data_IF_741227691509
#
_entry.id   IF_741227691509
#
_cell.length_a   1.000
_cell.length_b   1.000
_cell.length_c   1.000
_cell.angle_alpha   90.00
_cell.angle_beta   90.00
_cell.angle_gamma   90.00
#
_symmetry.space_group_name_H-M   'P 1'
#
loop_
_entity.id
_entity.type
_entity.pdbx_description
1 polymer ?
#
# COMPACT_ATOMS: atom_id res chain seq x y z
N UNK A 1 -83.17 49.75 20.01
CA UNK A 1 -81.65 48.87 20.79
C UNK A 1 -81.27 48.12 19.87
N UNK A 2 -80.46 48.06 18.71
CA UNK A 2 -79.76 46.78 17.75
C UNK A 2 -78.89 46.79 18.17
N UNK A 3 -78.93 45.58 19.07
CA UNK A 3 -76.85 45.08 19.57
C UNK A 3 -76.41 44.57 17.87
N UNK A 4 -74.94 45.38 17.68
CA UNK A 4 -74.26 44.72 16.23
C UNK A 4 -72.98 43.54 16.92
N UNK A 5 -73.26 42.71 16.33
CA UNK A 5 -72.12 41.56 16.49
C UNK A 5 -70.96 42.12 15.64
N UNK A 6 -69.75 41.61 16.81
CA UNK A 6 -68.86 41.77 16.71
C UNK A 6 -67.91 40.50 16.42
N UNK A 7 -67.51 39.59 14.74
CA UNK A 7 -66.74 39.17 15.34
C UNK A 7 -65.41 38.97 15.46
N UNK A 8 -65.04 38.51 16.38
CA UNK A 8 -63.23 38.48 17.02
C UNK A 8 -62.28 37.34 16.16
N UNK A 9 -61.63 37.45 15.03
CA UNK A 9 -61.21 36.34 14.44
C UNK A 9 -59.65 36.26 14.90
N UNK A 10 -59.19 35.15 15.93
CA UNK A 10 -58.58 34.67 16.08
C UNK A 10 -57.52 34.27 15.31
N UNK A 11 -56.39 34.82 14.59
CA UNK A 11 -55.30 33.76 13.66
C UNK A 11 -54.69 32.89 14.73
N UNK A 12 -54.69 31.46 14.50
CA UNK A 12 -53.63 30.71 15.10
C UNK A 12 -52.49 30.76 13.89
N UNK A 13 -51.45 31.01 15.05
CA UNK A 13 -49.59 31.01 14.94
C UNK A 13 -49.40 29.52 14.71
N UNK A 14 -49.27 28.74 13.93
CA UNK A 14 -48.65 26.96 13.49
C UNK A 14 -47.33 27.17 14.23
N UNK A 15 -46.99 26.76 15.31
CA UNK A 15 -45.64 26.45 15.84
C UNK A 15 -44.85 25.46 14.70
N UNK A 16 -43.65 25.76 14.10
CA UNK A 16 -43.00 24.84 13.47
C UNK A 16 -42.31 24.09 14.47
N UNK A 17 -42.45 22.90 14.82
CA UNK A 17 -41.42 22.41 15.41
C UNK A 17 -40.37 21.66 14.70
N UNK A 18 -39.01 22.16 14.30
CA UNK A 18 -38.08 22.01 13.61
C UNK A 18 -37.23 20.64 14.00
N UNK A 19 -37.76 19.36 13.73
CA UNK A 19 -37.08 17.98 14.52
C UNK A 19 -35.60 18.77 13.78
N UNK A 20 -34.63 18.71 14.83
CA UNK A 20 -32.99 18.41 14.27
C UNK A 20 -32.74 16.94 14.39
N UNK A 21 -33.16 16.54 12.96
CA UNK A 21 -32.22 14.96 12.55
C UNK A 21 -31.07 15.02 12.91
N UNK A 22 -30.81 14.54 13.96
CA UNK A 22 -29.08 14.13 14.07
C UNK A 22 -29.16 12.73 13.57
N UNK A 23 -28.40 13.35 12.24
CA UNK A 23 -27.67 12.07 11.99
C UNK A 23 -26.54 11.50 12.69
N UNK A 24 -26.83 9.80 13.05
CA UNK A 24 -26.18 9.36 13.29
C UNK A 24 -25.12 8.57 12.52
N UNK A 25 -23.76 9.51 13.24
CA UNK A 25 -22.31 9.04 12.41
C UNK A 25 -22.18 7.90 12.75
N UNK A 26 -22.62 7.02 11.68
CA UNK A 26 -22.00 5.42 11.59
C UNK A 26 -20.41 5.33 12.65
N UNK A 27 -20.06 4.83 13.55
CA UNK A 27 -18.47 4.85 14.13
C UNK A 27 -17.80 4.35 13.00
N UNK A 28 -16.95 5.37 12.12
CA UNK A 28 -15.92 5.23 11.57
C UNK A 28 -14.61 3.84 11.64
N UNK A 29 -14.83 2.50 11.52
CA UNK A 29 -14.26 1.88 11.85
C UNK A 29 -12.67 2.05 11.84
N UNK A 30 -11.71 1.51 12.83
CA UNK A 30 -10.72 2.24 13.01
C UNK A 30 -9.78 1.55 11.52
N UNK A 31 -10.08 -0.13 11.23
CA UNK A 31 -9.83 -0.62 10.23
C UNK A 31 -10.59 -0.89 9.29
N UNK A 32 -10.18 -0.44 7.80
CA UNK A 32 -11.40 -0.42 6.46
C UNK A 32 -11.16 -2.24 6.10
N UNK A 33 -11.79 -2.85 5.55
CA UNK A 33 -12.00 -4.35 5.08
C UNK A 33 -10.80 -4.10 3.75
N UNK A 34 -10.27 -5.38 4.19
CA UNK A 34 -9.52 -5.30 2.96
C UNK A 34 -10.01 -5.43 1.23
N UNK A 35 -9.40 -5.20 0.15
CA UNK A 35 -10.05 -4.29 -1.02
C UNK A 35 -11.02 -6.24 -1.45
N UNK A 36 -10.57 -7.35 -1.14
CA UNK A 36 -11.01 -8.32 -2.18
C UNK A 36 -12.64 -8.66 -0.63
N UNK A 37 -12.59 -8.17 0.77
CA UNK A 37 -13.55 -8.13 1.03
C UNK A 37 -14.22 -7.07 1.45
N UNK A 38 -14.24 -5.78 0.43
CA UNK A 38 -14.49 -4.69 0.18
C UNK A 38 -16.30 -4.63 -0.23
N UNK A 39 -16.41 -5.67 -1.35
CA UNK A 39 -18.12 -5.61 -1.75
C UNK A 39 -18.68 -6.53 -0.90
N UNK A 40 -17.80 -7.71 -0.25
CA UNK A 40 -18.86 -8.41 0.63
C UNK A 40 -19.38 -7.92 1.85
N UNK A 41 -18.72 -7.00 2.19
CA UNK A 41 -18.94 -6.26 3.76
C UNK A 41 -19.97 -4.93 3.27
N UNK A 42 -20.14 -4.56 2.14
CA UNK A 42 -21.09 -3.37 1.68
C UNK A 42 -22.45 -4.09 1.62
N UNK A 43 -22.55 -5.46 1.77
CA UNK A 43 -23.97 -6.30 1.70
C UNK A 43 -24.57 -5.94 3.04
N UNK A 44 -25.98 -5.55 2.75
CA UNK A 44 -27.10 -5.24 4.06
C UNK A 44 -27.28 -6.32 4.81
N UNK A 45 -27.12 -5.79 5.88
CA UNK A 45 -27.37 -6.44 7.38
C UNK A 45 -25.91 -7.35 7.58
N UNK A 46 -25.06 -7.66 6.69
CA UNK A 46 -23.94 -8.63 6.79
C UNK A 46 -23.10 -7.46 7.78
N UNK A 47 -22.50 -6.42 7.48
CA UNK A 47 -22.09 -5.44 7.90
C UNK A 47 -22.21 -4.96 9.59
N UNK A 48 -23.80 -5.45 9.97
CA UNK A 48 -24.25 -4.71 10.88
C UNK A 48 -23.58 -6.13 12.18
N UNK A 49 -23.63 -7.13 11.51
CA UNK A 49 -23.39 -8.43 12.10
C UNK A 49 -21.76 -8.97 12.23
N UNK A 50 -21.22 -8.25 11.05
CA UNK A 50 -19.75 -8.64 11.23
C UNK A 50 -19.12 -7.29 12.26
N UNK A 51 -19.92 -6.26 12.37
CA UNK A 51 -19.14 -4.87 12.92
C UNK A 51 -17.78 -4.90 11.97
N UNK A 52 -17.08 -3.36 12.82
CA UNK A 52 -15.80 -3.03 12.91
C UNK A 52 -14.82 -4.05 12.31
N UNK A 53 -14.40 -3.91 11.39
CA UNK A 53 -12.96 -4.80 11.43
C UNK A 53 -11.86 -4.42 12.48
N UNK A 54 -11.01 -5.73 13.27
CA UNK A 54 -10.40 -5.50 14.74
C UNK A 54 -8.86 -5.35 14.26
N UNK A 55 -8.41 -5.44 12.60
CA UNK A 55 -7.53 -5.24 12.46
C UNK A 55 -6.74 -6.03 10.51
N UNK A 56 -5.82 -5.18 10.18
CA UNK A 56 -5.52 -5.25 8.53
C UNK A 56 -6.18 -6.41 8.38
N UNK A 57 -6.78 -6.91 6.86
CA UNK A 57 -6.59 -8.12 6.11
C UNK A 57 -5.35 -8.57 6.13
N UNK A 58 -4.85 -9.87 6.02
CA UNK A 58 -3.64 -10.76 6.08
C UNK A 58 -3.56 -12.05 5.30
N UNK A 59 -2.10 -11.87 4.22
CA UNK A 59 -2.79 -13.21 3.56
C UNK A 59 -1.84 -14.51 4.86
N UNK A 60 -2.38 -15.58 4.53
CA UNK A 60 -2.30 -17.16 4.88
C UNK A 60 -2.20 -18.29 4.24
N UNK A 61 -1.47 -19.07 4.47
CA UNK A 61 -1.20 -20.32 3.70
C UNK A 61 -2.53 -21.03 4.40
N UNK A 62 -3.74 -21.23 3.54
CA UNK A 62 -4.93 -22.40 3.85
C UNK A 62 -4.40 -23.63 2.76
N UNK A 63 -5.26 -24.97 3.69
CA UNK A 63 -5.72 -25.76 3.21
C UNK A 63 -7.16 -26.30 3.56
N UNK A 64 -7.18 -27.00 2.35
CA UNK A 64 -8.81 -27.06 2.41
C UNK A 64 -9.38 -28.59 1.66
N UNK A 65 -10.42 -29.41 2.29
CA UNK A 65 -10.78 -30.24 2.00
C UNK A 65 -12.35 -30.02 2.05
N UNK A 66 -12.57 -30.78 0.63
CA UNK A 66 -14.13 -30.85 0.72
C UNK A 66 -15.00 -32.55 1.16
N UNK A 67 -15.72 -32.33 1.87
CA UNK A 67 -16.79 -33.36 2.64
C UNK A 67 -18.31 -33.27 2.24
N UNK A 68 -19.27 -34.55 2.32
CA UNK A 68 -20.18 -35.44 1.99
C UNK A 68 -20.97 -33.74 2.05
N UNK A 69 -20.85 -33.50 3.30
CA UNK A 69 -22.03 -32.32 4.09
C UNK A 69 -21.14 -31.16 4.40
N UNK A 70 -19.99 -30.82 4.41
CA UNK A 70 -19.41 -29.25 4.48
C UNK A 70 -18.02 -29.38 4.14
N UNK A 71 -17.26 -28.29 4.26
CA UNK A 71 -16.06 -28.25 3.96
C UNK A 71 -14.70 -27.96 5.38
N UNK A 72 -13.45 -28.34 5.61
CA UNK A 72 -13.01 -27.94 6.36
C UNK A 72 -11.57 -27.26 5.77
N UNK A 73 -11.30 -26.07 6.25
CA UNK A 73 -10.23 -25.12 6.02
C UNK A 73 -9.51 -25.10 7.33
N UNK A 74 -7.73 -25.28 6.80
CA UNK A 74 -7.05 -24.81 7.87
C UNK A 74 -6.25 -23.80 7.60
N UNK A 75 -5.78 -23.20 8.56
CA UNK A 75 -5.00 -21.84 8.88
C UNK A 75 -3.86 -21.86 9.21
N UNK A 76 -2.82 -21.67 8.35
CA UNK A 76 -1.13 -22.09 9.07
C UNK A 76 -0.98 -21.40 9.97
N UNK A 77 -1.28 -19.66 10.14
CA UNK A 77 -0.63 -18.89 11.04
C UNK A 77 -0.85 -18.91 12.81
N UNK A 78 -2.30 -19.39 12.94
CA UNK A 78 -2.72 -19.90 14.39
C UNK A 78 -3.41 -21.70 14.22
N UNK A 79 -2.62 -22.20 13.38
CA UNK A 79 -3.18 -23.31 13.47
C UNK A 79 -4.59 -23.86 13.35
N UNK A 80 -6.01 -23.24 12.84
CA UNK A 80 -7.11 -23.79 13.40
C UNK A 80 -7.68 -24.57 12.38
N UNK A 81 -8.55 -24.97 12.49
CA UNK A 81 -9.45 -25.73 11.32
C UNK A 81 -11.31 -25.94 11.89
N UNK A 82 -11.30 -24.73 10.54
CA UNK A 82 -12.95 -24.38 10.45
C UNK A 82 -13.16 -25.62 9.88
N UNK A 83 -14.50 -26.04 10.38
CA UNK A 83 -15.49 -27.05 10.06
C UNK A 83 -16.67 -26.18 9.78
N UNK A 84 -16.62 -26.44 8.08
CA UNK A 84 -18.04 -25.67 7.52
C UNK A 84 -18.91 -26.37 7.21
N UNK A 85 -20.42 -26.59 7.77
CA UNK A 85 -20.85 -27.51 7.16
C UNK A 85 -22.24 -27.19 6.00
N UNK A 86 -22.72 -27.64 5.69
CA UNK A 86 -23.60 -27.48 4.42
C UNK A 86 -25.07 -26.61 5.35
N UNK A 87 -25.33 -27.58 6.42
CA UNK A 87 -26.50 -26.94 6.91
C UNK A 87 -26.51 -25.65 7.61
N UNK A 88 -25.20 -24.89 6.91
CA UNK A 88 -25.12 -23.64 7.77
C UNK A 88 -24.66 -22.96 8.87
N UNK A 89 -23.71 -24.06 9.81
CA UNK A 89 -23.81 -23.77 10.73
C UNK A 89 -21.57 -24.12 10.74
N UNK A 90 -20.80 -23.20 11.20
CA UNK A 90 -19.63 -24.00 11.43
C UNK A 90 -19.03 -23.97 12.68
N UNK A 91 -17.82 -24.60 12.86
CA UNK A 91 -16.67 -24.32 14.10
C UNK A 91 -15.55 -24.31 13.91
N UNK A 92 -14.62 -23.97 14.98
CA UNK A 92 -13.41 -24.11 14.86
C UNK A 92 -12.92 -24.67 16.10
N UNK A 93 -11.47 -25.72 15.52
CA UNK A 93 -10.55 -26.35 16.32
C UNK A 93 -9.36 -26.27 16.37
N UNK A 94 -8.61 -26.89 17.51
CA UNK A 94 -6.91 -26.27 17.08
C UNK A 94 -6.59 -27.66 16.19
N UNK A 95 -5.71 -27.58 15.12
CA UNK A 95 -4.81 -28.23 14.32
C UNK A 95 -3.55 -29.19 15.36
N UNK A 96 -4.22 -29.91 16.16
CA UNK A 96 -3.06 -31.18 16.82
C UNK A 96 -2.18 -31.72 16.00
N UNK A 97 -2.29 -31.66 14.84
CA UNK A 97 -1.40 -32.56 14.14
C UNK A 97 -0.03 -32.63 14.06
N UNK A 98 0.71 -33.67 14.46
CA UNK A 98 2.19 -33.52 14.10
C UNK A 98 2.77 -34.61 12.54
N UNK A 99 3.29 -33.92 12.12
CA UNK A 99 3.92 -34.24 10.38
C UNK A 99 4.49 -36.01 10.84
N UNK A 100 3.89 -36.39 10.23
CA UNK A 100 4.09 -37.98 9.92
C UNK A 100 3.41 -38.81 11.31
N UNK A 101 2.59 -38.00 12.08
CA UNK A 101 2.58 -39.23 13.43
C UNK A 101 1.28 -40.09 12.33
N UNK A 102 1.11 -41.69 13.36
CA UNK A 102 0.55 -41.97 12.64
C UNK A 102 -1.09 -42.24 13.18
N UNK A 103 -1.87 -42.26 12.58
CA UNK A 103 -3.14 -41.93 12.72
C UNK A 103 -4.65 -42.82 12.68
N UNK A 104 -3.83 -44.46 12.04
CA UNK A 104 -4.32 -45.61 11.84
C UNK A 104 -5.09 -45.91 10.82
N UNK A 105 -5.58 -46.78 10.47
CA UNK A 105 -6.59 -46.79 8.88
C UNK A 105 -8.15 -46.68 9.44
N UNK A 106 -8.61 -45.39 8.83
CA UNK A 106 -10.38 -45.43 9.17
C UNK A 106 -11.40 -46.35 8.18
N UNK A 107 -10.63 -47.59 7.67
CA UNK A 107 -11.58 -48.15 6.56
C UNK A 107 -11.20 -47.71 5.26
N UNK A 108 -11.57 -48.13 3.83
CA UNK A 108 -11.98 -47.50 3.04
C UNK A 108 -13.37 -46.87 2.73
N UNK A 109 -13.63 -46.13 2.55
CA UNK A 109 -14.85 -45.70 1.85
C UNK A 109 -15.13 -46.01 0.29
N UNK A 110 -16.32 -46.35 0.29
CA UNK A 110 -17.11 -46.66 -1.08
C UNK A 110 -17.22 -45.69 -1.67
N UNK A 111 -17.87 -45.92 -3.22
CA UNK A 111 -17.70 -44.70 -4.30
C UNK A 111 -17.43 -43.63 -4.56
N UNK A 112 -15.74 -43.70 -4.28
CA UNK A 112 -14.81 -42.94 -4.61
C UNK A 112 -14.84 -41.54 -3.67
N UNK A 113 -14.98 -41.68 -2.19
CA UNK A 113 -14.78 -40.68 -1.01
C UNK A 113 -13.50 -40.91 -0.69
N UNK A 114 -12.87 -40.30 -0.12
CA UNK A 114 -11.53 -40.24 0.37
C UNK A 114 -11.48 -40.25 1.96
N UNK A 115 -10.52 -41.16 2.80
CA UNK A 115 -10.45 -40.58 3.61
C UNK A 115 -9.76 -39.72 4.43
N UNK A 116 -9.70 -38.74 5.18
CA UNK A 116 -9.02 -37.68 5.61
C UNK A 116 -7.92 -37.44 6.16
N UNK A 117 -6.85 -37.37 6.10
CA UNK A 117 -5.08 -36.87 5.89
C UNK A 117 -5.00 -36.15 7.10
N UNK A 118 -3.80 -36.23 7.72
CA UNK A 118 -3.09 -35.67 8.76
C UNK A 118 -4.58 -34.26 9.48
N UNK A 119 -3.85 -33.18 9.57
CA UNK A 119 -5.00 -32.12 10.69
C UNK A 119 -6.41 -32.50 10.49
N UNK A 120 -6.95 -32.43 8.96
CA UNK A 120 -8.44 -32.94 8.97
C UNK A 120 -8.94 -34.26 9.12
N UNK A 121 -7.69 -35.13 9.13
CA UNK A 121 -7.93 -37.31 9.78
C UNK A 121 -7.43 -37.01 11.22
N UNK A 122 -7.18 -36.43 11.59
CA UNK A 122 -6.56 -36.12 13.15
C UNK A 122 -7.91 -36.04 13.53
N UNK A 123 -8.61 -34.89 13.74
CA UNK A 123 -9.70 -34.18 14.05
C UNK A 123 -11.13 -35.41 13.89
N UNK A 124 -10.91 -35.41 12.35
CA UNK A 124 -12.60 -36.69 12.30
C UNK A 124 -12.21 -37.84 12.54
N UNK A 125 -11.24 -38.49 12.97
CA UNK A 125 -10.87 -40.01 14.03
C UNK A 125 -11.49 -39.42 15.30
N UNK A 126 -10.98 -38.25 15.78
CA UNK A 126 -10.96 -37.81 17.48
C UNK A 126 -12.22 -37.31 17.99
N UNK A 127 -12.97 -36.61 16.82
CA UNK A 127 -14.13 -36.05 17.32
C UNK A 127 -15.58 -36.84 16.32
N UNK A 128 -15.71 -38.23 16.97
CA UNK A 128 -17.29 -38.31 16.15
C UNK A 128 -18.26 -37.18 15.57
N UNK A 129 -17.99 -36.49 16.47
CA UNK A 129 -19.61 -35.48 16.05
C UNK A 129 -19.11 -34.47 14.69
N UNK A 130 -17.68 -34.06 14.90
CA UNK A 130 -17.34 -33.80 13.41
C UNK A 130 -17.56 -34.94 12.08
N UNK A 131 -17.17 -35.74 12.56
CA UNK A 131 -17.00 -37.18 11.63
C UNK A 131 -18.22 -37.21 10.87
N UNK A 132 -19.46 -37.29 11.47
CA UNK A 132 -20.70 -37.84 11.81
C UNK A 132 -21.47 -36.67 10.87
N UNK A 133 -21.11 -35.50 11.27
CA UNK A 133 -21.59 -33.91 10.40
C UNK A 133 -21.00 -33.98 8.80
N UNK A 134 -19.99 -33.72 9.09
CA UNK A 134 -19.08 -33.67 7.77
C UNK A 134 -19.38 -35.06 6.79
N UNK A 135 -19.07 -36.24 7.34
CA UNK A 135 -19.74 -37.26 6.62
C UNK A 135 -17.78 -37.79 6.19
N UNK A 136 -17.20 -38.53 4.90
CA UNK A 136 -16.17 -38.59 3.90
C UNK A 136 -15.73 -37.61 3.19
N UNK A 137 -14.71 -37.52 3.01
CA UNK A 137 -14.38 -36.76 2.20
C UNK A 137 -14.35 -36.79 0.54
N UNK A 138 -14.57 -35.65 -0.08
CA UNK A 138 -15.25 -36.31 -1.59
C UNK A 138 -13.93 -35.57 -2.38
N UNK A 139 -12.52 -35.37 -1.59
CA UNK A 139 -11.62 -34.95 -2.64
C UNK A 139 -10.35 -35.03 -1.60
N UNK A 140 -9.44 -34.67 -1.99
CA UNK A 140 -8.04 -34.54 -1.45
C UNK A 140 -7.93 -33.65 -0.98
N UNK A 141 -7.41 -33.25 0.29
CA UNK A 141 -6.39 -32.52 0.71
C UNK A 141 -5.90 -31.45 -0.27
N UNK A 142 -6.10 -29.89 -0.62
CA UNK A 142 -5.34 -28.97 -1.31
C UNK A 142 -4.82 -27.92 -0.55
N UNK A 143 -3.85 -27.80 -0.74
CA UNK A 143 -2.70 -26.60 -0.29
C UNK A 143 -3.79 -25.14 -1.22
N UNK A 144 -3.98 -24.38 -0.77
CA UNK A 144 -4.46 -23.08 -1.38
C UNK A 144 -3.86 -21.45 -0.49
N UNK A 145 -3.86 -20.64 -1.22
CA UNK A 145 -3.41 -19.12 -1.09
C UNK A 145 -5.06 -18.73 -0.31
N UNK A 146 -4.59 -17.63 0.67
CA UNK A 146 -5.69 -17.74 1.54
C UNK A 146 -5.40 -15.83 2.18
N UNK A 147 -6.61 -14.91 2.31
CA UNK A 147 -6.66 -14.24 3.55
C UNK A 147 -7.65 -14.05 4.11
N UNK A 148 -7.33 -13.28 5.48
CA UNK A 148 -8.38 -13.49 6.38
C UNK A 148 -8.41 -12.26 6.82
N UNK A 149 -9.18 -11.56 7.52
CA UNK A 149 -9.97 -10.69 7.99
C UNK A 149 -10.81 -10.68 9.05
N UNK A 150 -10.12 -10.27 10.90
CA UNK A 150 -11.02 -10.45 11.49
C UNK A 150 -11.42 -9.24 12.00
N UNK A 151 -12.87 -9.32 12.11
CA UNK A 151 -14.16 -8.21 12.30
C UNK A 151 -14.41 -8.52 13.77
N UNK A 152 -15.28 -7.75 14.63
CA UNK A 152 -16.02 -7.58 15.55
C UNK A 152 -17.19 -8.78 16.14
N UNK A 153 -17.46 -9.18 14.94
CA UNK A 153 -18.82 -10.11 15.35
C UNK A 153 -18.43 -11.37 14.44
N UNK A 154 -17.46 -11.87 14.15
CA UNK A 154 -17.07 -12.80 12.82
C UNK A 154 -15.45 -12.62 12.19
N UNK A 155 -15.26 -13.23 11.25
CA UNK A 155 -13.97 -13.05 10.62
C UNK A 155 -14.99 -13.27 8.61
N UNK A 156 -13.63 -13.01 7.61
CA UNK A 156 -13.94 -13.28 6.40
C UNK A 156 -12.79 -13.69 6.14
N UNK A 157 -13.33 -15.47 5.90
CA UNK A 157 -11.58 -16.23 5.12
C UNK A 157 -11.85 -16.00 3.36
N UNK A 158 -10.83 -15.16 2.68
CA UNK A 158 -11.06 -15.33 0.94
C UNK A 158 -9.71 -16.92 0.20
N UNK A 159 -10.14 -17.35 -0.19
CA UNK A 159 -9.99 -18.56 -0.57
C UNK A 159 -9.33 -18.41 -2.38
N UNK A 160 -7.75 -18.61 -2.53
CA UNK A 160 -7.44 -18.15 -4.19
C UNK A 160 -8.53 -19.09 -4.85
N UNK A 161 -9.42 -19.80 -5.08
CA UNK A 161 -10.53 -19.92 -5.67
C UNK A 161 -11.50 -19.30 -6.05
N UNK A 162 -11.42 -18.46 -5.56
CA UNK A 162 -12.33 -16.28 -5.13
C UNK A 162 -13.00 -17.03 -4.65
N UNK A 163 -13.41 -17.58 -3.99
CA UNK A 163 -14.43 -17.57 -2.66
C UNK A 163 -14.20 -17.00 -1.43
N UNK A 164 -14.97 -16.42 -0.54
CA UNK A 164 -15.13 -15.39 0.06
C UNK A 164 -15.66 -16.45 1.52
N UNK A 165 -15.62 -17.03 2.58
CA UNK A 165 -16.57 -17.01 3.75
C UNK A 165 -16.53 -16.43 4.71
N UNK A 166 -17.46 -15.85 5.23
CA UNK A 166 -18.04 -15.26 6.07
C UNK A 166 -18.31 -16.53 7.26
N UNK A 167 -17.61 -16.49 8.53
CA UNK A 167 -17.84 -17.18 9.64
C UNK A 167 -18.15 -16.28 11.01
N UNK A 168 -19.29 -16.25 10.81
CA UNK A 168 -19.71 -15.14 12.18
C UNK A 168 -19.64 -15.56 13.50
N UNK A 169 -19.33 -14.93 15.01
CA UNK A 169 -19.20 -15.80 15.81
C UNK A 169 -20.82 -16.01 16.60
N UNK A 170 -21.94 -16.04 15.95
CA UNK A 170 -23.60 -16.82 16.32
C UNK A 170 -23.26 -18.01 15.76
N UNK A 171 -22.45 -18.42 14.88
CA UNK A 171 -21.64 -19.82 14.23
C UNK A 171 -23.01 -19.81 13.13
N UNK A 172 -23.52 -18.90 12.68
CA UNK A 172 -23.89 -19.39 11.34
C UNK A 172 -22.72 -18.64 10.22
N UNK A 173 -22.71 -19.13 8.82
CA UNK A 173 -21.62 -18.99 8.06
C UNK A 173 -22.36 -18.10 6.77
N UNK A 174 -22.03 -17.70 5.65
CA UNK A 174 -22.58 -17.64 4.20
C UNK A 174 -21.08 -17.37 3.13
N UNK A 175 -21.03 -18.02 2.03
CA UNK A 175 -20.34 -17.50 1.16
C UNK A 175 -20.59 -16.45 0.24
N UNK A 176 -19.49 -16.15 -0.57
CA UNK A 176 -20.01 -15.08 -1.49
C UNK A 176 -18.62 -15.10 -2.55
N UNK A 177 -18.75 -15.35 -4.14
CA UNK A 177 -17.91 -15.10 -4.93
C UNK A 177 -17.05 -13.96 -4.67
N UNK A 178 -15.58 -14.01 -4.60
CA UNK A 178 -15.22 -13.19 -5.00
C UNK A 178 -15.07 -12.16 -6.56
N UNK A 179 -15.69 -10.97 -6.30
CA UNK A 179 -15.98 -10.16 -7.73
C UNK A 179 -14.97 -8.66 -8.05
N UNK A 180 -14.18 -8.82 -6.55
CA UNK A 180 -12.96 -7.72 -6.67
C UNK A 180 -12.50 -8.24 -7.85
N UNK A 181 -12.60 -7.44 -8.97
CA UNK A 181 -11.66 -7.16 -10.26
C UNK A 181 -10.56 -6.02 -9.17
N UNK A 182 -9.22 -6.59 -9.36
CA UNK A 182 -8.42 -6.02 -9.08
C UNK A 182 -8.44 -4.58 -10.18
N UNK A 183 -8.78 -3.94 -9.96
CA UNK A 183 -8.61 -2.52 -10.80
C UNK A 183 -7.34 -2.43 -11.58
N UNK A 184 -7.30 -2.93 -12.90
CA UNK A 184 -5.87 -3.05 -13.34
C UNK A 184 -4.58 -1.81 -13.25
N UNK A 185 -3.93 -2.32 -12.47
CA UNK A 185 -2.98 -1.72 -11.67
C UNK A 185 -2.70 -0.54 -12.89
N UNK A 186 -2.73 1.09 -12.88
CA UNK A 186 -2.74 2.04 -13.98
C UNK A 186 -1.14 1.44 -14.32
N UNK A 187 -0.82 1.13 -15.37
CA UNK A 187 0.34 0.88 -15.60
C UNK A 187 1.03 1.66 -15.22
N UNK A 188 2.11 1.74 -14.35
CA UNK A 188 2.96 1.88 -13.50
C UNK A 188 3.34 3.27 -14.28
N UNK A 189 2.57 4.45 -13.38
CA UNK A 189 2.90 5.81 -14.06
C UNK A 189 3.98 5.86 -13.91
N UNK A 190 5.04 6.47 -15.07
CA UNK A 190 5.97 7.03 -14.92
C UNK A 190 6.41 7.96 -13.40
N UNK A 191 6.82 7.42 -12.76
CA UNK A 191 7.65 7.95 -11.50
C UNK A 191 7.42 9.68 -11.68
N UNK A 192 7.06 10.59 -11.23
CA UNK A 192 6.94 11.93 -11.54
C UNK A 192 9.02 12.08 -11.76
N UNK A 193 9.46 12.35 -12.32
CA UNK A 193 10.83 12.74 -12.53
C UNK A 193 10.98 13.42 -11.29
N UNK A 194 12.18 12.81 -10.35
CA UNK A 194 12.87 13.91 -9.49
C UNK A 194 13.06 14.72 -9.70
N UNK A 195 12.67 15.96 -8.78
CA UNK A 195 12.73 17.10 -9.22
C UNK A 195 14.32 17.87 -9.93
N UNK A 196 14.46 18.38 -10.85
CA UNK A 196 16.00 18.38 -11.37
C UNK A 196 16.75 19.37 -10.17
N UNK A 197 17.93 18.71 -9.56
CA UNK A 197 18.37 19.47 -8.49
C UNK A 197 19.04 20.53 -8.94
N UNK A 198 18.60 21.56 -8.92
CA UNK A 198 19.98 22.95 -9.25
C UNK A 198 21.23 22.48 -9.14
N UNK A 199 21.89 22.59 -10.32
CA UNK A 199 23.22 22.17 -10.19
C UNK A 199 23.60 23.19 -8.99
N UNK A 200 25.20 23.10 -8.71
CA UNK A 200 25.45 23.99 -7.38
C UNK A 200 27.02 24.36 -7.77
N UNK A 201 27.07 25.74 -7.21
CA UNK A 201 28.71 25.62 -7.38
C UNK A 201 29.17 25.55 -5.99
N UNK A 202 30.57 25.17 -5.46
CA UNK A 202 30.87 24.74 -4.97
C UNK A 202 32.51 25.03 -4.60
N UNK A 203 32.95 25.31 -3.55
CA UNK A 203 34.16 25.99 -3.50
C UNK A 203 34.91 27.03 -3.86
N UNK A 204 35.76 26.62 -4.82
CA UNK A 204 36.08 28.09 -5.26
C UNK A 204 35.39 28.39 -6.37
N UNK A 205 34.80 28.02 -7.17
CA UNK A 205 33.77 27.99 -8.26
C UNK A 205 32.50 28.74 -7.47
N UNK A 206 31.95 28.62 -6.28
CA UNK A 206 31.23 29.23 -5.94
C UNK A 206 31.92 30.67 -4.94
N UNK A 207 33.35 30.74 -4.56
CA UNK A 207 34.07 31.54 -4.31
C UNK A 207 34.07 32.85 -5.73
N UNK A 208 34.55 32.24 -6.89
CA UNK A 208 34.46 33.34 -8.13
C UNK A 208 33.15 33.81 -8.21
N UNK A 209 32.33 32.59 -8.62
CA UNK A 209 30.82 33.36 -9.07
C UNK A 209 30.49 34.03 -7.83
N UNK A 210 30.36 34.17 -6.14
CA UNK A 210 30.06 34.91 -5.56
C UNK A 210 30.96 36.56 -5.64
N UNK A 211 31.56 36.79 -6.21
CA UNK A 211 32.70 37.85 -6.50
C UNK A 211 31.63 38.68 -8.17
N UNK A 212 31.72 37.70 -8.73
CA UNK A 212 31.12 38.09 -10.58
C UNK A 212 30.38 37.54 -10.58
N UNK A 213 28.97 37.25 -9.86
CA UNK A 213 27.42 36.66 -10.20
C UNK A 213 26.61 37.06 -11.60
N UNK A 214 27.19 38.63 -12.10
CA UNK A 214 26.43 38.51 -13.40
C UNK A 214 27.70 38.64 -14.77
N UNK A 215 28.44 38.32 -14.53
CA UNK A 215 29.41 37.57 -15.41
C UNK A 215 29.45 35.86 -15.49
N UNK A 216 29.45 35.42 -14.62
CA UNK A 216 29.19 34.04 -14.73
C UNK A 216 28.18 33.37 -14.93
N UNK A 217 26.76 33.90 -14.83
CA UNK A 217 25.83 33.24 -14.29
C UNK A 217 25.52 32.43 -14.17
N UNK A 218 24.24 31.17 -14.58
CA UNK A 218 23.96 30.10 -13.37
C UNK A 218 24.74 28.89 -14.18
N UNK A 219 24.91 27.68 -13.31
CA UNK A 219 25.56 26.39 -13.60
C UNK A 219 24.45 25.88 -14.73
N UNK A 220 25.23 24.62 -15.28
CA UNK A 220 24.51 24.34 -16.08
C UNK A 220 24.84 22.74 -15.57
N UNK A 221 25.89 22.51 -15.32
CA UNK A 221 26.04 21.40 -14.55
C UNK A 221 26.43 21.20 -13.27
N UNK A 222 27.30 20.37 -12.42
CA UNK A 222 27.84 20.05 -11.20
C UNK A 222 29.46 19.72 -11.90
N UNK A 223 30.55 20.54 -10.34
CA UNK A 223 31.53 20.50 -11.45
C UNK A 223 32.23 19.09 -11.29
N UNK A 224 33.34 18.71 -12.32
CA UNK A 224 33.76 17.31 -12.32
C UNK A 224 34.81 17.57 -12.87
N UNK A 225 35.54 16.48 -12.36
CA UNK A 225 37.04 16.53 -12.83
C UNK A 225 37.08 15.74 -14.02
N UNK A 226 38.16 16.77 -15.18
CA UNK A 226 38.52 15.72 -16.08
C UNK A 226 39.86 15.16 -15.99
N UNK A 227 40.14 14.00 -16.09
CA UNK A 227 40.86 13.10 -16.30
C UNK A 227 42.61 13.46 -17.39
N UNK A 228 42.38 14.42 -18.02
CA UNK A 228 42.59 14.64 -19.21
C UNK A 228 44.08 15.57 -19.21
N UNK A 229 43.65 16.46 -17.91
CA UNK A 229 44.33 17.64 -17.93
C UNK A 229 44.50 17.65 -16.41
N UNK A 230 43.64 16.97 -15.47
CA UNK A 230 43.55 17.02 -13.97
C UNK A 230 42.78 18.24 -13.43
N UNK A 231 42.02 19.04 -14.19
CA UNK A 231 41.52 20.21 -13.72
C UNK A 231 39.82 19.88 -13.47
N UNK A 232 39.29 20.73 -12.30
CA UNK A 232 38.07 20.60 -12.40
C UNK A 232 37.50 21.59 -13.15
N UNK A 233 36.22 21.12 -13.47
CA UNK A 233 35.57 22.36 -14.68
C UNK A 233 34.03 22.57 -14.57
N UNK A 234 33.15 23.17 -14.55
CA UNK A 234 32.22 23.33 -14.55
C UNK A 234 31.53 24.34 -16.04
N UNK A 235 30.30 23.73 -16.33
CA UNK A 235 29.91 24.45 -17.47
C UNK A 235 28.63 25.71 -16.67
N UNK A 236 28.32 26.85 -17.26
CA UNK A 236 27.90 28.15 -16.66
C UNK A 236 26.70 28.62 -18.15
N UNK A 237 26.06 29.66 -17.92
CA UNK A 237 25.41 30.12 -18.86
C UNK A 237 25.83 31.77 -19.38
N UNK A 238 26.99 32.11 -18.42
CA UNK A 238 27.23 33.34 -19.25
C UNK A 238 26.71 34.67 -19.11
N UNK A 239 27.26 35.78 -19.19
CA UNK A 239 26.44 36.96 -19.01
C UNK A 239 25.61 37.09 -20.49
N UNK A 240 26.15 36.57 -21.45
CA UNK A 240 25.62 36.80 -22.88
C UNK A 240 25.36 35.21 -23.40
N UNK A 241 25.01 34.37 -22.23
CA UNK A 241 24.10 33.36 -22.66
C UNK A 241 24.54 32.27 -23.76
N UNK A 242 25.76 32.41 -24.08
CA UNK A 242 26.47 31.59 -24.98
C UNK A 242 26.97 30.28 -24.59
N UNK A 243 27.12 29.95 -23.28
CA UNK A 243 27.75 29.75 -22.42
C UNK A 243 29.34 30.13 -21.92
N UNK A 244 29.84 29.81 -20.92
CA UNK A 244 31.03 30.01 -20.23
C UNK A 244 31.71 28.48 -19.82
N UNK A 245 32.96 28.64 -19.02
CA UNK A 245 33.36 27.74 -18.56
C UNK A 245 34.31 28.08 -17.17
N UNK A 246 34.03 27.31 -15.64
CA UNK A 246 34.75 27.73 -14.46
C UNK A 246 35.57 26.80 -14.92
N UNK A 247 36.80 27.05 -14.07
CA UNK A 247 38.14 25.82 -14.54
C UNK A 247 38.61 25.93 -12.85
N UNK A 248 39.25 25.14 -12.73
CA UNK A 248 40.27 25.18 -11.33
C UNK A 248 41.30 24.20 -12.14
N UNK A 249 42.31 25.03 -12.03
CA UNK A 249 43.68 24.74 -12.49
C UNK A 249 44.69 23.70 -11.53
N UNK A 250 44.65 22.23 -11.65
CA UNK A 250 45.40 21.83 -11.10
C UNK A 250 47.18 21.99 -11.10
N UNK A 251 47.72 22.77 -11.56
CA UNK A 251 49.39 23.42 -11.95
C UNK A 251 49.54 24.09 -11.34
N UNK A 252 48.37 25.40 -10.77
CA UNK A 252 48.72 26.22 -9.74
C UNK A 252 47.51 26.68 -8.74
N UNK A 253 46.76 26.06 -8.69
CA UNK A 253 45.38 25.90 -7.83
C UNK A 253 44.75 26.91 -7.59
N UNK A 254 44.91 28.02 -9.07
CA UNK A 254 43.55 29.41 -9.65
C UNK A 254 42.33 28.69 -9.91
N UNK A 255 41.17 29.52 -9.18
CA UNK A 255 39.93 29.43 -9.97
C UNK A 255 40.03 30.45 -11.13
N UNK A 256 39.64 29.95 -12.32
CA UNK A 256 39.38 31.03 -13.31
C UNK A 256 38.01 30.90 -14.12
N UNK A 257 37.24 31.73 -14.90
CA UNK A 257 36.13 31.50 -15.80
C UNK A 257 36.57 32.17 -17.01
N UNK A 258 36.01 31.40 -17.99
CA UNK A 258 36.25 31.37 -19.62
C UNK A 258 35.07 31.93 -20.40
N UNK A 259 34.84 32.63 -20.71
CA UNK A 259 33.30 33.01 -21.76
C UNK A 259 34.19 32.61 -23.66
N UNK A 260 35.71 31.96 -23.47
CA UNK A 260 36.09 31.82 -25.04
C UNK A 260 36.83 33.09 -25.52
N UNK A 261 36.59 34.31 -24.79
CA UNK A 261 37.07 35.39 -25.41
C UNK A 261 38.09 36.14 -24.65
N UNK A 262 37.75 36.61 -23.55
CA UNK A 262 37.77 37.12 -21.80
C UNK A 262 38.08 35.75 -21.00
N UNK A 263 39.12 35.65 -20.05
CA UNK A 263 39.07 35.12 -18.89
C UNK A 263 39.32 36.35 -17.80
N UNK A 264 38.49 35.73 -16.85
CA UNK A 264 38.80 36.14 -15.26
C UNK A 264 39.24 35.63 -14.10
N UNK A 265 40.50 35.51 -14.02
CA UNK A 265 41.43 35.01 -13.00
C UNK A 265 41.34 35.22 -11.78
N UNK A 266 40.96 34.27 -10.77
CA UNK A 266 40.85 34.69 -9.47
C UNK A 266 42.44 34.77 -8.63
N UNK A 267 43.16 35.80 -8.70
CA UNK A 267 44.35 35.55 -8.39
C UNK A 267 44.79 36.30 -7.22
N UNK A 268 46.36 36.62 -7.12
CA UNK A 268 46.97 37.14 -5.87
C UNK A 268 46.90 38.42 -5.73
N UNK A 269 46.10 39.37 -6.59
CA UNK A 269 45.65 40.91 -6.61
C UNK A 269 44.05 40.52 -6.90
N UNK A 270 43.35 39.52 -6.36
CA UNK A 270 41.90 39.29 -7.14
C UNK A 270 41.44 38.90 -7.97
N UNK A 271 40.30 38.92 -8.55
CA UNK A 271 39.80 38.87 -10.11
C UNK A 271 40.05 39.72 -10.97
N UNK A 272 41.37 39.21 -12.15
CA UNK A 272 41.81 40.34 -12.52
C UNK A 272 41.22 39.60 -14.57
N UNK A 273 41.00 40.58 -15.06
CA UNK A 273 40.57 40.00 -16.56
C UNK A 273 41.76 39.82 -16.96
N UNK A 274 41.64 39.30 -18.78
CA UNK A 274 42.46 39.46 -19.84
C UNK A 274 42.16 38.38 -21.10
N UNK A 275 42.35 38.93 -22.01
CA UNK A 275 42.35 38.05 -23.04
C UNK A 275 42.94 36.37 -22.42
N UNK A 276 41.93 35.69 -23.89
CA UNK A 276 42.67 34.34 -23.32
C UNK A 276 43.83 33.70 -24.08
N UNK A 277 44.11 34.59 -25.05
CA UNK A 277 45.22 34.76 -25.82
C UNK A 277 46.75 35.49 -25.39
N UNK A 278 46.14 35.52 -23.96
CA UNK A 278 47.06 36.68 -23.12
C UNK A 278 47.19 35.77 -21.87
N UNK A 279 48.58 36.17 -20.84
CA UNK A 279 48.37 35.57 -19.53
C UNK A 279 49.06 36.96 -18.35
N UNK A 280 48.53 36.91 -17.05
CA UNK A 280 49.78 37.69 -16.87
C UNK A 280 51.00 37.18 -16.40
N UNK A 281 51.56 38.24 -15.67
CA UNK A 281 53.52 38.09 -15.42
C UNK A 281 53.64 37.32 -14.36
N UNK A 282 52.33 36.67 -13.44
CA UNK A 282 52.04 36.09 -12.43
C UNK A 282 52.05 34.85 -12.45
N UNK A 283 51.12 34.74 -13.81
CA UNK A 283 50.61 33.31 -13.78
C UNK A 283 51.94 32.47 -14.76
N UNK A 284 52.52 31.40 -14.06
CA UNK A 284 52.95 30.85 -14.02
C UNK A 284 52.67 29.25 -15.18
N UNK A 285 53.32 28.76 -16.19
CA UNK A 285 53.32 27.66 -17.12
C UNK A 285 52.49 26.19 -16.43
#
# INVERSE_FOLDING_TARGET
>A
MMLRCAVVLATLTTLVLTSSSSTIAQPYCAWQPGPQFANVYAVPDLSARLGCPVGPDAPVQLARESFQRGTMIWRADWRHIYVILHAGRWSVYDDTYQEGEFLGSPGSPDGGLVAPDRGFGKLWRQRSEVRDAVGWATATEAGIPGRIQEFAGGRMVWTGDRVIYVLLFDGAWVSYSDTYVYAPVPPPQPLPPPLPRPCEFRLGFKALRDQIPEVVGSCLENDWFNPLDGNVVQRTTAYHGLGGLLVWRKADNWTAFTDGYWTWVNGPFGIQRRLNSERFDWERD
#
